data_IF_291943714909
#
_entry.id   IF_291943714909
#
_cell.length_a   1.000
_cell.length_b   1.000
_cell.length_c   1.000
_cell.angle_alpha   90.00
_cell.angle_beta   90.00
_cell.angle_gamma   90.00
#
_symmetry.space_group_name_H-M   'P 1'
#
loop_
_entity.id
_entity.type
_entity.pdbx_description
1 polymer ?
#
# COMPACT_ATOMS: atom_id res chain seq x y z
N UNK A 1 -6.24 -42.43 65.05
CA UNK A 1 -8.07 -41.93 64.73
C UNK A 1 -8.15 -41.64 63.13
N UNK A 2 -9.17 -41.59 62.40
CA UNK A 2 -9.00 -41.33 60.69
C UNK A 2 -9.33 -40.12 60.18
N UNK A 3 -9.32 -39.74 59.25
CA UNK A 3 -9.29 -40.69 57.95
C UNK A 3 -8.38 -39.71 56.78
N UNK A 4 -8.53 -40.27 55.44
CA UNK A 4 -9.12 -40.71 54.40
C UNK A 4 -9.45 -39.14 53.78
N UNK A 5 -9.47 -39.30 52.77
CA UNK A 5 -9.04 -39.84 50.87
C UNK A 5 -9.34 -38.67 50.15
N UNK A 6 -8.40 -38.67 49.29
CA UNK A 6 -7.86 -39.00 48.09
C UNK A 6 -8.33 -38.87 46.57
N UNK A 7 -7.71 -38.77 45.64
CA UNK A 7 -7.78 -37.59 44.22
C UNK A 7 -8.61 -38.71 43.74
N UNK A 8 -8.69 -38.23 42.74
CA UNK A 8 -10.40 -38.49 41.30
C UNK A 8 -9.72 -38.41 40.05
N UNK A 9 -9.35 -39.50 39.33
CA UNK A 9 -8.83 -39.21 37.97
C UNK A 9 -10.27 -39.11 36.67
N UNK A 10 -9.87 -38.28 35.52
CA UNK A 10 -10.15 -38.02 34.49
C UNK A 10 -11.06 -39.46 34.09
N UNK A 11 -12.26 -39.58 33.73
CA UNK A 11 -13.35 -40.49 33.26
C UNK A 11 -14.05 -39.53 31.83
N UNK A 12 -14.03 -40.37 30.38
CA UNK A 12 -14.46 -39.46 29.21
C UNK A 12 -15.93 -39.99 29.29
N UNK A 13 -16.68 -39.29 28.57
CA UNK A 13 -18.11 -39.90 28.21
C UNK A 13 -18.40 -39.20 27.03
N UNK A 14 -18.95 -39.61 25.92
CA UNK A 14 -19.36 -39.33 24.85
C UNK A 14 -20.80 -39.27 24.89
N UNK A 15 -21.35 -37.95 24.53
CA UNK A 15 -22.71 -37.48 24.04
C UNK A 15 -22.55 -37.41 22.47
N UNK A 16 -23.75 -38.28 21.92
CA UNK A 16 -24.26 -38.00 20.67
C UNK A 16 -25.91 -37.11 20.64
N UNK A 17 -25.66 -35.83 20.34
CA UNK A 17 -26.98 -35.48 19.81
C UNK A 17 -26.84 -34.26 18.74
N UNK A 18 -27.73 -34.75 17.59
CA UNK A 18 -28.17 -33.80 16.81
C UNK A 18 -28.48 -32.44 16.74
N UNK A 19 -27.82 -31.57 15.92
CA UNK A 19 -28.75 -30.48 15.68
C UNK A 19 -29.74 -30.36 15.03
N UNK A 20 -30.59 -29.03 15.63
CA UNK A 20 -32.33 -28.98 15.16
C UNK A 20 -32.14 -27.89 14.05
N UNK A 21 -32.53 -27.79 12.98
CA UNK A 21 -32.44 -26.47 12.38
C UNK A 21 -33.45 -25.28 12.77
N UNK A 22 -33.16 -24.27 12.96
CA UNK A 22 -33.98 -23.04 12.81
C UNK A 22 -33.75 -22.02 11.95
N UNK A 23 -34.70 -22.41 11.04
CA UNK A 23 -34.70 -21.75 9.38
C UNK A 23 -34.97 -19.94 10.63
N UNK A 24 -34.25 -18.81 10.29
CA UNK A 24 -35.37 -17.36 10.04
C UNK A 24 -34.66 -16.73 8.61
N UNK A 25 -35.94 -17.00 7.82
CA UNK A 25 -35.95 -16.38 6.77
C UNK A 25 -36.48 -14.83 6.37
N UNK A 26 -34.96 -13.82 6.11
CA UNK A 26 -35.34 -12.61 5.57
C UNK A 26 -34.98 -12.52 4.39
N UNK A 27 -35.95 -12.17 3.06
CA UNK A 27 -35.65 -11.62 2.03
C UNK A 27 -35.77 -10.16 1.45
N UNK A 28 -34.80 -10.17 1.34
CA UNK A 28 -34.54 -8.43 0.32
C UNK A 28 -33.61 -8.63 -0.89
N UNK A 29 -34.77 -9.25 -1.55
CA UNK A 29 -34.49 -9.02 -3.41
C UNK A 29 -33.47 -7.55 -3.66
N UNK A 30 -32.40 -7.88 -3.81
CA UNK A 30 -31.64 -6.92 -4.81
C UNK A 30 -31.10 -8.03 -5.86
N UNK A 31 -31.16 -7.90 -6.63
CA UNK A 31 -30.33 -8.38 -7.79
C UNK A 31 -28.89 -7.95 -7.74
N UNK A 32 -28.04 -8.36 -7.01
CA UNK A 32 -26.76 -8.35 -7.41
C UNK A 32 -25.83 -9.32 -8.39
N UNK A 33 -25.35 -8.92 -9.49
CA UNK A 33 -24.72 -10.18 -10.31
C UNK A 33 -23.70 -10.99 -9.76
N UNK A 34 -23.92 -12.14 -10.12
CA UNK A 34 -23.59 -13.56 -9.77
C UNK A 34 -21.72 -13.08 -9.71
N UNK A 35 -21.18 -12.41 -10.28
CA UNK A 35 -19.96 -12.01 -10.05
C UNK A 35 -18.87 -11.05 -8.98
N UNK A 36 -19.83 -10.40 -8.17
CA UNK A 36 -19.73 -9.64 -7.53
C UNK A 36 -19.43 -10.06 -5.82
N UNK A 37 -19.57 -11.52 -5.47
CA UNK A 37 -19.78 -11.94 -4.22
C UNK A 37 -18.05 -12.33 -4.11
N UNK A 38 -17.96 -11.80 -3.29
CA UNK A 38 -16.35 -12.81 -2.71
C UNK A 38 -16.53 -14.28 -2.34
N UNK A 39 -15.69 -15.01 -3.16
CA UNK A 39 -15.91 -16.38 -3.44
C UNK A 39 -14.86 -17.22 -1.93
N UNK A 40 -15.63 -18.04 -1.64
CA UNK A 40 -15.12 -19.04 -0.38
C UNK A 40 -13.21 -19.49 -0.66
N UNK A 41 -13.09 -19.41 0.41
CA UNK A 41 -11.38 -20.01 0.17
C UNK A 41 -11.38 -21.34 -0.41
N UNK A 42 -10.87 -21.03 -1.49
CA UNK A 42 -10.24 -22.36 -1.64
C UNK A 42 -8.64 -22.65 -2.28
N UNK A 43 -8.18 -23.94 -2.49
CA UNK A 43 -6.71 -24.34 -2.46
C UNK A 43 -6.83 -24.60 -4.12
N UNK A 44 -5.77 -24.07 -4.54
CA UNK A 44 -5.65 -23.67 -6.15
C UNK A 44 -4.37 -24.86 -6.51
N UNK A 45 -4.11 -24.99 -7.57
CA UNK A 45 -3.11 -26.30 -8.32
C UNK A 45 -1.84 -25.05 -8.84
N UNK A 46 -0.79 -25.26 -8.91
CA UNK A 46 0.06 -24.36 -9.73
C UNK A 46 0.22 -24.34 -10.75
N UNK A 47 -0.11 -25.65 -11.56
CA UNK A 47 -0.66 -24.84 -12.99
C UNK A 47 -1.80 -24.11 -13.10
N UNK A 48 -2.36 -23.81 -11.99
CA UNK A 48 -3.48 -22.94 -12.90
C UNK A 48 -2.89 -21.48 -12.12
N UNK A 49 -2.39 -21.45 -11.38
CA UNK A 49 -1.87 -20.29 -10.84
C UNK A 49 -0.66 -19.78 -12.07
N UNK A 50 -0.10 -20.58 -12.62
CA UNK A 50 0.59 -20.27 -13.77
C UNK A 50 0.19 -19.83 -14.84
N UNK A 51 -0.53 -20.93 -15.75
CA UNK A 51 -1.64 -20.50 -17.06
C UNK A 51 -2.16 -18.91 -16.29
N UNK A 52 -2.79 -18.38 -15.03
CA UNK A 52 -3.92 -17.61 -14.92
C UNK A 52 -2.82 -16.19 -14.85
N UNK A 53 -1.58 -16.33 -14.73
CA UNK A 53 -0.60 -15.64 -15.00
C UNK A 53 0.67 -15.25 -15.63
N UNK A 54 0.53 -16.03 -16.51
CA UNK A 54 0.74 -16.41 -18.11
C UNK A 54 2.59 -16.99 -17.69
N UNK A 55 2.74 -17.80 -17.00
CA UNK A 55 3.70 -18.19 -16.27
C UNK A 55 4.17 -17.58 -15.27
N UNK A 56 3.80 -16.96 -14.63
CA UNK A 56 4.82 -15.89 -13.97
C UNK A 56 5.65 -14.91 -14.69
N UNK A 57 5.29 -14.34 -15.23
CA UNK A 57 5.57 -13.39 -16.23
C UNK A 57 5.97 -11.89 -15.83
N UNK A 58 6.73 -11.12 -16.31
CA UNK A 58 7.65 -10.19 -15.88
C UNK A 58 6.75 -8.92 -15.73
N UNK A 59 5.88 -8.90 -16.77
CA UNK A 59 4.73 -7.72 -17.51
C UNK A 59 3.64 -8.29 -16.56
N UNK A 60 3.10 -8.91 -15.43
CA UNK A 60 2.41 -9.56 -15.01
C UNK A 60 2.67 -9.05 -13.36
N UNK A 61 4.13 -8.44 -13.00
CA UNK A 61 4.22 -7.91 -11.80
C UNK A 61 3.99 -6.63 -11.31
N UNK A 62 2.92 -6.68 -9.97
CA UNK A 62 2.57 -5.29 -9.63
C UNK A 62 2.89 -4.98 -8.37
N UNK A 63 4.36 -5.51 -7.91
CA UNK A 63 5.05 -4.99 -6.63
C UNK A 63 6.09 -4.43 -7.19
N UNK A 64 6.08 -3.28 -6.55
CA UNK A 64 6.94 -2.11 -7.04
C UNK A 64 8.89 -2.75 -7.63
N UNK A 65 8.93 -3.15 -6.56
CA UNK A 65 10.56 -4.37 -6.10
C UNK A 65 10.80 -5.05 -7.33
N UNK A 66 9.94 -5.14 -8.22
CA UNK A 66 10.41 -6.38 -9.28
C UNK A 66 10.25 -7.38 -9.17
N UNK A 67 11.09 -8.15 -10.14
CA UNK A 67 11.59 -9.91 -10.11
C UNK A 67 12.55 -10.04 -8.66
N UNK A 68 13.10 -8.77 -8.51
CA UNK A 68 14.53 -8.92 -7.08
C UNK A 68 13.79 -8.57 -6.25
N UNK A 69 12.66 -8.81 -5.70
CA UNK A 69 11.76 -8.72 -4.59
C UNK A 69 11.27 -9.92 -3.78
N UNK A 70 12.12 -9.87 -2.58
CA UNK A 70 11.55 -11.26 -1.78
C UNK A 70 9.82 -10.44 -1.85
N UNK A 71 9.54 -12.09 -1.98
CA UNK A 71 7.89 -11.61 -2.31
C UNK A 71 6.93 -11.24 -3.09
N UNK A 72 7.50 -11.59 -4.82
CA UNK A 72 6.78 -10.44 -5.68
C UNK A 72 5.32 -11.35 -5.48
N UNK A 73 4.42 -9.89 -6.32
CA UNK A 73 3.07 -9.95 -6.16
C UNK A 73 2.70 -9.73 -8.23
N UNK A 74 2.30 -11.03 -8.62
CA UNK A 74 1.58 -11.29 -9.92
C UNK A 74 0.33 -10.93 -9.96
N UNK A 75 0.14 -10.28 -11.11
CA UNK A 75 -1.51 -10.61 -12.13
C UNK A 75 -1.76 -11.43 -12.49
N UNK A 76 -2.76 -12.15 -12.05
CA UNK A 76 -3.70 -13.07 -12.92
C UNK A 76 -5.16 -12.73 -13.40
N UNK A 77 -5.67 -13.96 -14.21
CA UNK A 77 -7.01 -14.06 -14.36
C UNK A 77 -7.47 -15.73 -14.78
N UNK A 78 -8.15 -15.69 -13.39
CA UNK A 78 -8.54 -17.27 -13.65
C UNK A 78 -9.57 -17.87 -14.99
N UNK A 79 -9.56 -19.08 -15.39
CA UNK A 79 -10.39 -19.42 -16.04
C UNK A 79 -12.31 -18.35 -16.13
N UNK A 80 -12.25 -18.64 -15.45
CA UNK A 80 -13.76 -17.49 -15.06
C UNK A 80 -13.76 -16.21 -15.18
N UNK A 81 -12.82 -15.59 -15.82
CA UNK A 81 -12.55 -14.21 -16.13
C UNK A 81 -12.26 -13.59 -14.92
N UNK A 82 -12.29 -14.09 -13.45
CA UNK A 82 -11.80 -13.17 -12.47
C UNK A 82 -10.09 -12.75 -12.46
N UNK A 83 -9.71 -11.32 -12.32
CA UNK A 83 -8.74 -10.96 -11.98
C UNK A 83 -8.43 -11.41 -10.51
N UNK A 84 -7.15 -11.79 -10.21
CA UNK A 84 -6.57 -11.69 -8.89
C UNK A 84 -5.21 -11.34 -8.71
N UNK A 85 -4.68 -11.17 -7.43
CA UNK A 85 -2.94 -11.18 -6.98
C UNK A 85 -2.71 -12.11 -6.80
N UNK A 86 -1.86 -12.76 -7.36
CA UNK A 86 -0.69 -13.73 -6.88
C UNK A 86 0.36 -13.68 -6.21
N UNK A 87 0.27 -13.21 -4.94
CA UNK A 87 1.92 -13.42 -3.99
C UNK A 87 2.51 -14.77 -3.97
N UNK A 88 4.16 -14.94 -4.34
CA UNK A 88 4.44 -15.89 -4.56
C UNK A 88 5.44 -15.40 -3.70
N UNK A 89 6.09 -16.21 -2.57
CA UNK A 89 7.13 -16.02 -1.67
C UNK A 89 8.07 -17.06 -1.93
N UNK A 90 9.36 -16.66 -0.91
CA UNK A 90 10.73 -17.22 -1.71
C UNK A 90 10.53 -18.58 -0.86
N UNK A 91 11.01 -19.72 -1.24
CA UNK A 91 11.29 -20.81 -0.40
C UNK A 91 11.48 -20.99 0.83
N UNK A 92 12.25 -20.02 1.33
CA UNK A 92 12.79 -20.22 2.45
C UNK A 92 11.50 -19.34 3.61
N UNK A 93 11.03 -18.80 3.12
CA UNK A 93 9.79 -18.11 4.15
C UNK A 93 9.45 -18.58 4.86
N UNK A 94 8.51 -20.29 3.98
CA UNK A 94 7.17 -20.98 4.62
C UNK A 94 7.95 -22.29 4.39
N UNK A 95 8.68 -23.08 5.13
CA UNK A 95 9.02 -24.22 5.27
C UNK A 95 8.17 -25.46 5.64
N UNK A 96 7.42 -24.97 6.77
CA UNK A 96 5.84 -26.20 7.00
C UNK A 96 4.87 -25.50 5.76
N UNK A 97 4.76 -26.46 5.06
CA UNK A 97 3.19 -26.11 4.48
C UNK A 97 2.48 -26.26 4.95
N UNK A 98 2.39 -27.03 5.99
CA UNK A 98 0.91 -26.87 7.22
C UNK A 98 0.75 -26.13 7.77
N UNK A 99 1.67 -25.29 8.30
CA UNK A 99 1.44 -24.09 9.36
C UNK A 99 0.94 -22.89 7.94
N UNK A 100 2.10 -23.27 6.71
CA UNK A 100 1.69 -22.18 5.81
C UNK A 100 -0.16 -22.61 5.25
N UNK A 101 -0.54 -23.58 5.49
CA UNK A 101 -2.06 -24.11 5.14
C UNK A 101 -3.27 -23.62 6.01
N UNK A 102 -2.50 -23.81 7.26
CA UNK A 102 -3.27 -23.68 8.02
C UNK A 102 -3.61 -21.91 8.53
N UNK A 103 -2.28 -20.98 8.39
CA UNK A 103 -2.68 -20.01 8.52
C UNK A 103 -2.82 -19.48 6.97
N UNK A 104 -2.87 -19.48 6.42
CA UNK A 104 -3.75 -19.10 5.07
C UNK A 104 -5.16 -19.06 5.13
N UNK A 105 -5.04 -20.71 5.43
CA UNK A 105 -7.04 -20.72 5.83
C UNK A 105 -7.61 -19.82 6.43
N UNK A 106 -6.92 -19.45 7.75
CA UNK A 106 -7.40 -18.80 9.01
C UNK A 106 -7.08 -17.08 8.78
N UNK A 107 -6.99 -16.47 7.57
CA UNK A 107 -6.86 -15.51 7.04
C UNK A 107 -7.94 -15.35 6.48
N UNK A 108 -7.69 -16.67 5.34
CA UNK A 108 -8.97 -16.68 4.28
C UNK A 108 -10.55 -16.62 4.79
N UNK A 109 -11.11 -16.46 6.07
CA UNK A 109 -12.09 -16.80 7.06
C UNK A 109 -12.36 -15.48 7.07
N UNK A 110 -11.51 -14.45 7.11
CA UNK A 110 -11.83 -13.19 7.36
C UNK A 110 -12.37 -12.53 5.48
N UNK A 111 -13.76 -12.30 6.17
CA UNK A 111 -14.72 -11.79 4.81
C UNK A 111 -15.43 -10.31 5.21
N UNK A 112 -14.37 -8.93 4.96
CA UNK A 112 -14.86 -7.86 4.91
C UNK A 112 -14.95 -7.03 3.70
N UNK A 113 -15.73 -5.86 3.72
CA UNK A 113 -15.79 -4.81 2.67
C UNK A 113 -13.99 -4.24 2.98
N UNK A 114 -13.58 -2.82 2.57
CA UNK A 114 -12.11 -2.57 3.28
C UNK A 114 -11.04 -3.70 3.12
N UNK A 115 -11.20 -4.63 2.97
CA UNK A 115 -10.33 -5.36 2.32
C UNK A 115 -10.33 -5.82 1.31
N UNK A 116 -8.85 -6.23 0.36
CA UNK A 116 -8.13 -6.86 -1.01
C UNK A 116 -8.51 -8.06 -0.35
N UNK A 117 -9.58 -9.42 0.06
CA UNK A 117 -9.44 -10.87 0.78
C UNK A 117 -8.73 -11.66 0.07
N UNK A 118 -8.48 -12.43 1.32
CA UNK A 118 -7.75 -13.56 0.84
C UNK A 118 -8.67 -14.76 0.18
N UNK A 119 -8.70 -14.69 -0.73
CA UNK A 119 -9.26 -16.07 -1.64
C UNK A 119 -8.98 -17.25 -2.10
N UNK A 120 -7.46 -17.63 -1.55
CA UNK A 120 -6.80 -18.77 -1.73
C UNK A 120 -5.65 -18.87 -1.32
N UNK A 121 -5.12 -20.14 -1.36
CA UNK A 121 -3.62 -20.58 -1.71
C UNK A 121 -3.06 -21.83 -2.63
N UNK A 122 -1.74 -21.69 -2.84
CA UNK A 122 -1.44 -23.18 -3.40
C UNK A 122 0.14 -23.45 -2.35
N UNK A 123 -0.11 -24.83 -2.04
CA UNK A 123 1.05 -25.24 -1.65
C UNK A 123 1.65 -26.77 -2.18
N UNK A 124 2.20 -26.28 -3.36
CA UNK A 124 2.74 -27.35 -4.03
C UNK A 124 4.54 -27.55 -3.83
N UNK A 125 5.29 -28.55 -3.45
CA UNK A 125 6.49 -29.10 -3.19
C UNK A 125 7.06 -28.05 -2.49
N UNK A 126 8.03 -26.95 -2.81
CA UNK A 126 8.57 -25.65 -2.21
C UNK A 126 7.85 -24.65 -2.16
N UNK A 127 6.71 -24.77 -3.29
CA UNK A 127 5.92 -23.47 -3.79
C UNK A 127 5.06 -23.09 -2.82
N UNK A 128 4.46 -21.87 -2.61
CA UNK A 128 3.62 -21.10 -1.30
C UNK A 128 3.26 -20.09 -2.00
N UNK A 129 2.14 -19.86 -2.29
CA UNK A 129 1.34 -18.73 -3.44
C UNK A 129 0.14 -18.23 -2.60
N UNK A 130 -0.18 -16.81 -2.23
CA UNK A 130 -1.28 -16.94 -1.67
C UNK A 130 -2.28 -15.88 -2.69
N UNK A 131 -3.29 -16.38 -2.96
CA UNK A 131 -4.29 -15.62 -4.34
C UNK A 131 -4.92 -14.82 -3.42
N UNK A 132 -5.37 -13.34 -3.42
CA UNK A 132 -6.11 -12.33 -2.75
C UNK A 132 -7.25 -11.95 -4.46
N UNK A 133 -8.13 -10.87 -4.12
CA UNK A 133 -8.44 -9.86 -5.45
C UNK A 133 -7.40 -9.26 -5.43
N UNK A 134 -7.77 -9.06 -7.16
CA UNK A 134 -7.03 -7.72 -7.40
C UNK A 134 -7.80 -6.85 -7.37
N UNK A 135 -6.90 -5.30 -7.12
CA UNK A 135 -7.25 -4.15 -7.01
C UNK A 135 -6.78 -3.23 -8.07
N UNK A 136 -7.55 -3.16 -9.16
CA UNK A 136 -7.40 -2.12 -10.18
C UNK A 136 -6.85 -0.87 -10.33
N UNK A 137 -7.23 -0.34 -9.45
CA UNK A 137 -7.07 1.55 -9.10
C UNK A 137 -5.87 1.80 -7.95
N UNK A 138 -4.82 0.55 -8.40
CA UNK A 138 -3.34 0.95 -7.32
C UNK A 138 -3.32 1.13 -6.21
N UNK A 139 -2.41 1.55 -5.94
CA UNK A 139 -2.10 1.69 -3.81
C UNK A 139 -2.15 3.39 -3.85
N UNK A 140 -1.89 3.58 -2.17
CA UNK A 140 -2.26 4.64 -1.53
C UNK A 140 -1.26 5.52 -1.97
N UNK A 141 0.15 4.84 -2.26
CA UNK A 141 1.45 5.22 -1.94
C UNK A 141 1.54 6.12 -3.46
N UNK A 142 1.01 5.27 -4.71
CA UNK A 142 0.64 5.80 -6.33
C UNK A 142 0.22 7.17 -6.01
N UNK A 143 -1.15 7.35 -5.11
CA UNK A 143 -1.88 8.12 -5.51
C UNK A 143 -1.73 9.39 -4.34
N UNK A 144 -0.84 9.18 -3.70
CA UNK A 144 -0.50 10.00 -3.07
C UNK A 144 0.80 10.79 -2.27
N UNK A 145 1.91 9.31 -2.78
CA UNK A 145 3.50 10.36 -3.19
C UNK A 145 3.77 10.70 -4.69
N UNK A 146 3.07 9.99 -5.51
CA UNK A 146 3.41 9.65 -7.02
C UNK A 146 2.26 10.20 -7.98
N UNK A 147 1.30 11.08 -7.63
CA UNK A 147 0.41 11.80 -7.86
C UNK A 147 0.36 12.71 -9.47
N UNK A 148 0.45 11.90 -10.48
CA UNK A 148 1.09 12.85 -12.28
C UNK A 148 -0.11 13.99 -12.44
N UNK A 149 -1.16 13.81 -12.19
CA UNK A 149 -2.11 15.03 -12.82
C UNK A 149 -2.75 15.65 -11.50
N UNK A 150 -3.43 14.57 -11.03
CA UNK A 150 -4.22 15.44 -9.78
C UNK A 150 -4.19 15.21 -8.22
N UNK A 151 -4.25 16.17 -7.22
CA UNK A 151 -3.65 15.36 -5.61
C UNK A 151 -4.73 14.81 -4.92
N UNK A 152 -5.02 13.77 -4.34
CA UNK A 152 -5.58 13.30 -3.65
C UNK A 152 -6.52 14.36 -2.66
N UNK A 153 -7.70 14.42 -2.78
CA UNK A 153 -9.24 15.32 -2.15
C UNK A 153 -9.15 14.90 -0.50
N UNK A 154 -9.23 16.01 0.41
CA UNK A 154 -9.48 15.50 1.98
C UNK A 154 -10.28 14.44 1.98
N UNK A 155 -11.90 14.63 1.48
CA UNK A 155 -12.50 13.84 2.07
C UNK A 155 -12.50 12.43 1.34
N UNK A 156 -11.59 12.11 0.55
CA UNK A 156 -10.68 10.72 -0.20
C UNK A 156 -9.56 10.29 1.24
N UNK A 157 -9.10 11.50 0.97
CA UNK A 157 -7.98 10.77 2.69
C UNK A 157 -8.43 10.43 4.00
N UNK A 158 -9.79 11.53 4.41
CA UNK A 158 -10.38 10.94 5.71
C UNK A 158 -11.19 9.57 5.45
N UNK A 159 -11.10 9.17 4.17
CA UNK A 159 -11.97 7.68 3.79
C UNK A 159 -11.52 6.90 3.65
N UNK A 160 -10.37 7.29 3.39
CA UNK A 160 -8.79 6.00 3.82
C UNK A 160 -8.45 5.43 5.24
N UNK A 161 -8.55 6.62 5.90
CA UNK A 161 -8.21 6.67 6.72
C UNK A 161 -9.36 5.53 8.11
N UNK A 162 -10.34 6.07 7.70
CA UNK A 162 -12.02 5.74 8.44
C UNK A 162 -12.18 4.03 7.58
N UNK A 163 -11.90 3.80 6.55
CA UNK A 163 -11.58 2.73 5.88
C UNK A 163 -10.81 1.43 6.60
N UNK A 164 -8.97 1.86 6.74
CA UNK A 164 -8.19 1.36 7.36
C UNK A 164 -8.55 0.86 9.31
N UNK A 165 -9.19 2.16 9.20
CA UNK A 165 -9.75 1.69 11.06
C UNK A 165 -10.81 0.95 11.01
N UNK A 166 -11.32 0.57 10.11
CA UNK A 166 -12.91 -0.13 9.89
C UNK A 166 -12.26 -1.64 9.88
N UNK A 167 -10.96 -1.77 8.70
CA UNK A 167 -10.60 -3.07 8.96
C UNK A 167 -9.60 -3.49 9.91
N UNK A 168 -9.20 -2.67 10.28
CA UNK A 168 -8.56 -2.91 11.39
C UNK A 168 -9.16 -3.20 12.89
N UNK A 169 -10.66 -2.82 13.08
CA UNK A 169 -11.18 -3.37 14.08
C UNK A 169 -11.93 -4.90 13.54
N UNK A 170 -12.39 -4.96 12.57
CA UNK A 170 -13.01 -6.32 12.14
C UNK A 170 -11.90 -7.08 12.19
N UNK A 171 -11.01 -7.34 11.72
CA UNK A 171 -9.79 -8.01 12.34
C UNK A 171 -9.81 -8.48 13.28
N UNK A 172 -9.32 -7.29 14.20
CA UNK A 172 -9.62 -7.02 15.51
C UNK A 172 -10.07 -7.88 16.35
N UNK A 173 -12.05 -7.84 16.03
CA UNK A 173 -13.33 -8.67 16.10
C UNK A 173 -12.86 -10.22 15.73
N UNK A 174 -12.33 -10.19 15.20
CA UNK A 174 -12.13 -11.93 14.22
C UNK A 174 -10.74 -12.37 15.04
N UNK A 175 -9.91 -11.80 16.22
CA UNK A 175 -8.87 -12.50 17.17
C UNK A 175 -7.41 -12.25 15.84
N UNK A 176 -7.39 -11.29 15.00
CA UNK A 176 -6.73 -11.09 14.08
C UNK A 176 -6.22 -10.20 14.35
N UNK A 177 -5.90 -9.29 15.60
CA UNK A 177 -5.42 -8.11 16.29
C UNK A 177 -3.88 -7.71 15.18
N UNK A 178 -3.36 -8.69 14.61
CA UNK A 178 -1.56 -8.21 14.38
C UNK A 178 -2.05 -8.26 13.03
N UNK A 179 -1.07 -7.29 12.11
CA UNK A 179 -1.05 -6.79 10.57
C UNK A 179 0.48 -6.34 10.78
N UNK A 180 1.17 -7.05 9.80
CA UNK A 180 2.57 -6.65 9.79
C UNK A 180 3.19 -5.73 8.01
N UNK A 181 3.52 -4.88 8.75
CA UNK A 181 4.25 -3.49 7.31
C UNK A 181 3.04 -2.97 7.56
N UNK A 182 2.03 -2.35 8.26
CA UNK A 182 1.20 -1.37 7.33
C UNK A 182 1.67 -0.20 7.18
N UNK A 183 1.25 0.26 5.87
CA UNK A 183 2.31 1.47 5.33
C UNK A 183 1.12 1.59 3.73
N UNK A 184 1.31 2.98 3.19
CA UNK A 184 0.73 3.57 2.14
C UNK A 184 0.74 2.41 0.70
N UNK A 185 1.92 1.29 0.97
CA UNK A 185 2.32 0.44 0.07
C UNK A 185 0.94 -1.02 -0.09
N UNK A 186 0.22 -0.89 1.12
CA UNK A 186 -0.49 -1.72 2.17
C UNK A 186 -1.81 -1.51 1.18
N UNK A 187 -2.56 -0.29 1.24
CA UNK A 187 -4.03 0.35 0.86
C UNK A 187 -3.73 0.38 -0.79
N UNK A 188 -4.66 -0.14 -1.42
CA UNK A 188 -5.44 -0.91 -2.77
C UNK A 188 -6.88 0.03 -2.87
N UNK A 189 -7.13 0.52 -4.17
CA UNK A 189 -8.18 0.49 -4.59
C UNK A 189 -8.88 0.11 -5.30
N UNK A 190 -10.02 -0.62 -5.41
CA UNK A 190 -10.86 -1.17 -5.74
C UNK A 190 -11.51 -0.51 -7.28
N UNK A 191 -12.29 -1.51 -8.10
CA UNK A 191 -12.66 -1.01 -9.09
C UNK A 191 -13.32 0.59 -9.05
N UNK A 192 -14.67 0.55 -7.97
CA UNK A 192 -15.11 1.58 -7.56
C UNK A 192 -14.61 2.52 -7.16
N UNK A 193 -13.01 2.51 -6.78
CA UNK A 193 -12.14 3.41 -6.14
C UNK A 193 -12.22 3.52 -5.01
N UNK A 194 -12.38 2.62 -4.11
CA UNK A 194 -12.80 2.56 -2.40
C UNK A 194 -11.30 1.25 -1.79
N UNK A 195 -11.10 2.00 -0.34
CA UNK A 195 -9.62 1.69 -0.42
C UNK A 195 -10.02 0.19 0.00
N UNK A 196 -9.04 -0.41 -0.09
CA UNK A 196 -8.75 -1.88 0.70
C UNK A 196 -7.42 -2.30 1.45
N UNK A 197 -7.22 -2.78 2.24
CA UNK A 197 -6.16 -2.94 3.08
C UNK A 197 -6.19 -4.55 2.73
N UNK A 198 -4.95 -4.33 2.29
CA UNK A 198 -4.34 -5.87 1.76
C UNK A 198 -4.81 -7.28 2.66
N UNK A 199 -4.79 -8.20 2.45
CA UNK A 199 -4.78 -9.38 3.77
C UNK A 199 -3.51 -9.66 3.42
N UNK A 200 -2.44 -9.35 2.86
CA UNK A 200 -1.26 -10.30 2.96
C UNK A 200 -0.32 -9.92 4.35
N UNK A 201 -0.58 -8.87 4.61
CA UNK A 201 0.03 -8.30 5.99
C UNK A 201 -0.42 -9.30 7.13
N UNK A 202 -1.97 -9.75 7.10
CA UNK A 202 -2.35 -10.88 8.29
C UNK A 202 -1.75 -12.37 8.37
N UNK A 203 -0.81 -12.13 7.23
CA UNK A 203 -0.22 -13.33 7.38
C UNK A 203 1.25 -13.32 8.09
N UNK A 204 1.01 -14.23 9.33
CA UNK A 204 2.31 -14.37 10.59
C UNK A 204 3.65 -14.88 9.45
N UNK A 205 4.99 -13.88 9.13
CA UNK A 205 5.69 -14.46 8.92
C UNK A 205 6.32 -15.60 9.69
N UNK A 206 6.57 -17.06 8.76
CA UNK A 206 7.10 -18.12 9.70
C UNK A 206 8.65 -18.01 10.83
N UNK A 207 9.39 -18.08 10.36
CA UNK A 207 10.73 -17.82 10.83
C UNK A 207 11.45 -16.55 11.73
N UNK A 208 10.99 -15.43 11.66
CA UNK A 208 11.69 -14.76 12.19
C UNK A 208 10.71 -13.59 13.14
N UNK A 209 9.50 -13.55 13.00
CA UNK A 209 8.60 -12.26 13.40
C UNK A 209 8.95 -11.14 12.86
N UNK A 210 10.47 -11.12 12.55
CA UNK A 210 10.85 -9.75 11.85
C UNK A 210 9.73 -9.56 10.03
N UNK A 211 8.87 -8.49 10.55
CA UNK A 211 7.63 -7.64 10.00
C UNK A 211 7.87 -6.91 9.36
N UNK A 212 8.46 -5.87 10.11
CA UNK A 212 8.81 -4.39 9.89
C UNK A 212 9.54 -4.27 8.74
N UNK A 213 9.72 -3.52 7.74
CA UNK A 213 10.71 -3.18 6.84
C UNK A 213 12.18 -2.65 7.62
N UNK A 214 13.40 -2.38 6.65
CA UNK A 214 14.29 -2.09 6.83
C UNK A 214 14.45 -0.51 7.75
N UNK A 215 13.13 0.28 7.38
CA UNK A 215 13.71 1.53 7.77
C UNK A 215 13.16 1.61 9.58
N UNK A 216 13.94 1.94 10.19
CA UNK A 216 14.11 2.31 11.70
C UNK A 216 13.41 3.14 11.95
N UNK A 217 13.30 4.26 10.68
CA UNK A 217 12.68 5.49 11.39
C UNK A 217 11.23 5.66 11.60
N UNK A 218 10.41 4.68 10.98
CA UNK A 218 9.02 4.35 10.68
C UNK A 218 8.46 3.00 11.92
N UNK A 219 9.66 2.52 12.43
CA UNK A 219 9.55 1.34 13.42
C UNK A 219 9.10 1.41 14.93
N UNK A 220 7.61 1.25 15.32
CA UNK A 220 7.32 0.90 16.69
C UNK A 220 8.78 0.72 17.76
N UNK A 221 8.34 1.49 18.45
CA UNK A 221 9.18 1.74 19.72
C UNK A 221 9.67 0.75 20.32
N UNK A 222 8.65 -0.21 20.85
CA UNK A 222 8.40 -1.26 21.58
C UNK A 222 9.20 -2.27 20.28
N UNK A 223 8.76 -2.85 19.24
CA UNK A 223 9.48 -3.61 18.01
C UNK A 223 10.73 -3.13 18.10
N UNK A 224 11.37 -1.97 18.28
CA UNK A 224 12.67 -1.94 18.37
C UNK A 224 13.62 -2.79 19.51
N UNK A 225 12.49 -2.84 20.56
CA UNK A 225 12.86 -3.54 21.79
C UNK A 225 12.79 -4.95 21.71
N UNK A 226 12.04 -5.38 21.21
CA UNK A 226 11.15 -6.96 21.47
C UNK A 226 11.58 -7.52 20.42
N UNK A 227 11.26 -7.18 18.87
CA UNK A 227 11.34 -7.86 17.76
C UNK A 227 9.89 -8.36 17.32
N UNK A 228 8.66 -8.09 18.03
CA UNK A 228 7.75 -8.35 18.12
C UNK A 228 6.27 -7.28 17.61
N UNK A 229 5.53 -7.48 16.72
CA UNK A 229 4.29 -6.64 16.25
C UNK A 229 3.16 -7.02 17.85
N UNK A 230 3.00 -6.14 18.35
CA UNK A 230 1.91 -6.06 19.21
C UNK A 230 0.35 -5.25 18.33
N UNK A 231 -0.83 -5.24 18.89
CA UNK A 231 -2.21 -4.78 18.27
C UNK A 231 -1.32 -3.23 18.58
N UNK A 232 -1.09 -2.75 19.74
CA UNK A 232 -0.47 -1.55 19.61
C UNK A 232 0.73 -0.99 18.45
N UNK A 233 1.56 -1.75 18.20
CA UNK A 233 2.21 -1.87 17.48
C UNK A 233 1.81 -1.47 15.55
N UNK A 234 0.81 -2.22 15.60
CA UNK A 234 -0.49 -1.70 14.35
C UNK A 234 -0.68 -0.64 14.88
N UNK A 235 -1.18 0.20 15.41
CA UNK A 235 -2.02 1.49 15.95
C UNK A 235 -0.66 2.52 16.00
N UNK A 236 0.71 2.38 16.31
CA UNK A 236 1.78 3.05 15.71
C UNK A 236 1.94 3.97 14.02
N UNK A 237 2.24 2.20 13.70
CA UNK A 237 1.64 2.14 12.08
C UNK A 237 0.75 2.96 11.29
N UNK A 238 -0.98 2.88 11.58
CA UNK A 238 -1.75 3.86 11.48
C UNK A 238 -1.37 5.14 11.76
N UNK A 239 -0.57 5.67 12.60
CA UNK A 239 -0.42 6.65 13.25
C UNK A 239 0.82 7.43 12.04
N UNK A 240 1.48 6.58 11.62
CA UNK A 240 2.84 6.79 10.79
C UNK A 240 1.34 7.30 9.02
N UNK A 241 0.51 6.26 8.86
CA UNK A 241 -0.24 6.45 7.72
C UNK A 241 -1.39 7.64 7.76
N UNK A 242 -1.23 8.05 8.90
CA UNK A 242 -2.16 9.65 9.14
C UNK A 242 -1.08 10.67 8.88
N UNK A 243 0.35 10.56 8.94
CA UNK A 243 1.00 11.41 8.70
C UNK A 243 0.88 11.43 7.34
N UNK A 244 1.14 10.42 6.82
CA UNK A 244 1.26 10.25 5.28
C UNK A 244 0.15 10.86 4.41
N UNK A 245 -0.90 10.47 4.97
CA UNK A 245 -2.44 11.35 4.55
C UNK A 245 -2.39 12.81 4.63
N UNK A 246 -1.98 13.03 5.88
CA UNK A 246 -1.77 14.89 6.36
C UNK A 246 -0.70 15.57 5.38
N UNK A 247 0.32 14.92 4.78
CA UNK A 247 1.91 15.45 4.34
C UNK A 247 1.43 15.58 2.81
N UNK A 248 1.12 14.23 2.57
CA UNK A 248 1.02 14.10 1.16
C UNK A 248 2.81 12.84 0.53
N UNK A 249 3.17 12.47 1.92
CA UNK A 249 4.56 12.40 1.86
C UNK A 249 4.90 11.32 3.08
N UNK A 250 6.25 10.22 2.69
CA UNK A 250 6.12 9.34 3.59
C UNK A 250 7.16 9.58 4.95
N UNK A 251 6.69 10.66 5.52
CA UNK A 251 7.81 11.45 6.23
C UNK A 251 7.52 10.63 7.88
N UNK A 252 9.18 10.51 8.29
CA UNK A 252 9.13 9.64 9.73
C UNK A 252 8.41 10.60 10.74
N UNK A 253 7.82 10.04 11.97
CA UNK A 253 7.37 10.16 12.78
C UNK A 253 8.00 11.40 13.90
N UNK A 254 9.03 10.98 14.01
CA UNK A 254 9.64 11.77 14.87
C UNK A 254 10.10 13.20 14.79
N UNK A 255 10.17 13.53 13.03
CA UNK A 255 10.23 14.94 12.17
C UNK A 255 9.15 15.51 12.85
N UNK A 256 7.53 14.64 12.21
CA UNK A 256 6.51 15.40 11.62
C UNK A 256 6.12 15.62 13.41
N UNK A 257 6.34 14.95 14.63
CA UNK A 257 6.45 15.58 16.11
C UNK A 257 6.86 16.38 16.82
N UNK A 258 7.69 16.70 16.03
CA UNK A 258 8.55 18.27 16.73
C UNK A 258 7.88 19.57 15.98
N UNK A 259 7.49 19.15 14.71
CA UNK A 259 6.92 20.47 13.62
C UNK A 259 5.35 21.22 14.63
N UNK A 260 4.77 19.83 14.97
CA UNK A 260 3.39 19.38 15.35
C UNK A 260 3.24 20.12 16.87
N UNK A 261 4.49 19.44 17.39
CA UNK A 261 5.27 20.37 19.09
C UNK A 261 5.43 21.85 19.04
N UNK A 262 6.10 22.22 17.50
CA UNK A 262 6.00 23.80 17.43
C UNK A 262 4.91 24.09 17.10
N UNK A 263 3.75 23.71 17.41
CA UNK A 263 2.57 24.62 17.34
C UNK A 263 2.29 24.90 15.43
N UNK A 264 3.16 24.63 14.88
CA UNK A 264 2.69 24.68 13.56
C UNK A 264 2.31 23.67 12.81
N UNK A 265 1.43 23.20 12.84
CA UNK A 265 0.99 21.93 11.81
C UNK A 265 0.63 21.97 10.71
N UNK A 266 0.32 23.08 10.54
CA UNK A 266 0.24 23.51 8.97
C UNK A 266 1.31 23.42 7.89
N UNK A 267 2.75 23.32 8.60
CA UNK A 267 3.93 23.08 8.00
C UNK A 267 3.84 21.21 8.01
N UNK A 268 3.17 20.52 8.46
CA UNK A 268 2.67 19.25 8.14
C UNK A 268 1.96 18.72 7.17
N UNK A 269 1.15 19.82 6.89
CA UNK A 269 0.19 19.66 6.09
C UNK A 269 0.57 19.70 4.69
N UNK A 270 -0.17 19.11 3.78
CA UNK A 270 -0.15 19.35 2.18
C UNK A 270 -0.82 20.58 1.67
N UNK A 271 0.56 21.13 0.93
CA UNK A 271 -0.40 22.50 0.21
C UNK A 271 -1.38 22.04 -0.73
N UNK A 272 -1.59 21.30 -1.09
CA UNK A 272 -2.69 20.95 -2.10
C UNK A 272 -4.20 21.28 -1.36
N UNK A 273 -4.08 21.07 0.20
CA UNK A 273 -5.04 21.07 0.76
C UNK A 273 -5.74 21.82 1.67
N UNK A 274 -4.70 23.27 0.86
CA UNK A 274 -5.12 24.54 1.43
C UNK A 274 -6.60 24.81 1.13
N UNK A 275 -7.49 25.59 2.12
CA UNK A 275 -8.72 25.81 1.72
C UNK A 275 -9.72 24.56 1.21
N UNK A 276 -9.19 23.47 1.55
CA UNK A 276 -9.78 22.68 1.34
C UNK A 276 -10.33 21.63 2.58
N UNK A 277 -10.05 22.03 3.89
CA UNK A 277 -10.63 21.43 4.69
C UNK A 277 -10.89 22.76 5.84
N UNK A 278 -11.83 22.34 7.31
CA UNK A 278 -11.45 23.14 7.95
C UNK A 278 -10.41 23.19 9.00
N UNK A 279 -9.96 24.33 9.85
CA UNK A 279 -8.72 24.22 10.73
C UNK A 279 -9.19 22.94 12.26
N UNK A 280 -10.55 22.78 12.50
CA UNK A 280 -10.65 21.65 12.86
C UNK A 280 -10.66 20.67 12.98
N UNK A 281 -11.12 20.05 11.89
CA UNK A 281 -10.81 18.76 11.46
C UNK A 281 -8.61 18.57 11.35
N UNK A 282 -8.47 19.41 10.91
CA UNK A 282 -6.63 19.56 10.50
C UNK A 282 -6.28 19.01 11.82
N UNK A 283 -6.64 19.81 12.80
CA UNK A 283 -6.26 19.96 14.17
C UNK A 283 -6.36 18.73 14.69
N UNK A 284 -8.44 17.78 14.43
CA UNK A 284 -8.43 16.77 15.15
C UNK A 284 -7.56 15.40 14.62
N UNK A 285 -7.38 15.55 13.04
CA UNK A 285 -6.71 14.11 12.54
C UNK A 285 -5.17 14.17 13.12
N UNK A 286 -4.67 15.34 13.19
CA UNK A 286 -3.34 15.67 13.64
C UNK A 286 -3.25 15.34 15.20
N UNK A 287 -4.22 15.39 15.74
CA UNK A 287 -4.61 14.87 17.27
C UNK A 287 -4.34 13.52 17.93
N UNK A 288 -5.43 12.90 16.42
CA UNK A 288 -5.22 11.31 16.34
C UNK A 288 -3.87 10.56 15.87
N UNK A 289 -3.28 11.01 15.05
CA UNK A 289 -1.76 10.90 14.59
C UNK A 289 -1.09 10.72 15.78
N UNK A 290 -0.79 12.45 16.61
CA UNK A 290 -0.31 12.09 17.74
C UNK A 290 -0.89 11.30 19.09
N UNK A 291 -1.84 10.83 18.82
CA UNK A 291 -2.51 9.60 19.84
C UNK A 291 -2.30 8.24 19.11
N UNK A 292 -1.91 7.66 18.14
CA UNK A 292 -1.45 6.81 17.78
C UNK A 292 0.34 6.55 17.92
N UNK A 293 1.17 7.80 17.63
CA UNK A 293 2.20 7.79 17.67
C UNK A 293 2.55 7.84 18.80
N UNK A 294 2.09 7.85 20.11
CA UNK A 294 2.67 7.84 21.67
C UNK A 294 3.58 6.74 21.66
N UNK A 295 4.48 7.27 22.66
CA UNK A 295 5.97 6.60 22.39
C UNK A 295 5.48 4.67 23.36
N UNK A 296 5.00 5.46 24.76
CA UNK A 296 3.88 4.45 25.54
C UNK A 296 2.83 3.73 24.66
N UNK A 297 3.41 2.47 24.46
CA UNK A 297 2.12 1.45 23.73
C UNK A 297 0.60 1.54 24.20
N UNK A 298 0.31 1.30 25.42
CA UNK A 298 -0.85 1.55 26.31
C UNK A 298 -1.65 2.46 26.44
N UNK A 299 -1.25 4.00 25.86
CA UNK A 299 -1.51 5.31 25.89
C UNK A 299 -2.03 5.47 24.37
N UNK A 300 -2.16 4.41 23.40
CA UNK A 300 -2.54 4.91 21.86
C UNK A 300 -3.67 4.02 21.49
N UNK A 301 -4.81 4.68 21.04
CA UNK A 301 -6.37 4.34 21.21
C UNK A 301 -6.38 2.72 20.06
N UNK A 302 -7.52 1.98 20.64
CA UNK A 302 -8.19 1.14 19.97
C UNK A 302 -8.71 0.83 18.93
N UNK A 303 -8.34 0.13 17.62
CA UNK A 303 -9.17 0.34 16.35
C UNK A 303 -10.23 1.01 16.42
N UNK A 304 -11.69 0.27 17.34
CA UNK A 304 -13.01 0.64 17.73
C UNK A 304 -12.89 2.27 17.85
N UNK A 305 -12.05 3.09 18.86
CA UNK A 305 -11.74 4.61 19.11
C UNK A 305 -11.30 5.09 17.72
N UNK A 306 -10.80 4.65 16.97
CA UNK A 306 -10.10 5.07 15.69
C UNK A 306 -11.20 5.70 14.73
N UNK A 307 -12.06 4.62 14.83
CA UNK A 307 -13.20 4.04 13.78
C UNK A 307 -14.29 5.19 14.60
N UNK A 308 -14.57 5.62 15.51
CA UNK A 308 -15.62 6.75 16.32
C UNK A 308 -15.10 7.82 15.74
N UNK A 309 -13.61 7.98 16.15
CA UNK A 309 -12.90 9.49 15.58
C UNK A 309 -13.28 9.95 14.44
N UNK A 310 -12.75 9.00 13.45
CA UNK A 310 -12.96 9.26 11.92
C UNK A 310 -14.21 9.16 11.70
N UNK A 311 -15.23 8.83 12.07
CA UNK A 311 -16.88 9.12 11.26
C UNK A 311 -16.96 10.10 12.01
N UNK A 312 -16.30 10.86 12.71
CA UNK A 312 -16.57 12.64 12.93
C UNK A 312 -16.25 13.64 12.29
N UNK A 313 -15.38 12.76 11.35
CA UNK A 313 -14.26 14.09 10.48
C UNK A 313 -15.11 13.64 9.37
N UNK A 314 -15.57 12.45 8.80
CA UNK A 314 -16.22 11.88 7.23
C UNK A 314 -17.45 12.43 7.09
N UNK A 315 -17.29 13.90 6.92
CA UNK A 315 -18.80 14.88 6.42
C UNK A 315 -19.11 14.18 4.97
N UNK A 316 -18.08 14.02 4.13
CA UNK A 316 -18.99 13.53 2.20
C UNK A 316 -18.91 11.65 2.71
N UNK A 317 -19.90 11.51 2.69
CA UNK A 317 -20.58 9.78 2.75
C UNK A 317 -20.87 9.92 1.55
N UNK A 318 -21.93 10.72 1.03
CA UNK A 318 -22.70 10.51 -0.50
C UNK A 318 -22.03 10.44 -1.72
N UNK A 319 -20.25 10.98 -1.25
CA UNK A 319 -20.19 11.52 -2.86
C UNK A 319 -19.33 10.11 -2.91
N UNK A 320 -19.71 9.13 -3.78
CA UNK A 320 -18.38 8.37 -4.68
C UNK A 320 -17.17 8.34 -4.82
N UNK A 321 -16.79 6.72 -4.43
CA UNK A 321 -15.24 7.29 -4.03
C UNK A 321 -14.59 7.36 -5.51
N UNK A 322 -15.19 6.76 -6.81
CA UNK A 322 -14.91 7.10 -8.19
C UNK A 322 -14.49 8.43 -8.28
N UNK A 323 -15.49 9.19 -7.71
CA UNK A 323 -15.78 10.78 -8.18
C UNK A 323 -14.98 11.47 -6.97
N UNK A 324 -14.12 11.18 -6.28
CA UNK A 324 -13.18 11.86 -5.25
C UNK A 324 -11.66 11.36 -5.88
N UNK A 325 -11.47 10.15 -6.35
CA UNK A 325 -10.55 9.80 -7.09
C UNK A 325 -10.25 10.21 -8.46
N UNK A 326 -11.63 10.95 -9.37
CA UNK A 326 -11.49 11.33 -10.79
C UNK A 326 -11.36 9.97 -11.58
N UNK A 327 -11.83 8.79 -11.31
CA UNK A 327 -12.04 7.44 -12.16
C UNK A 327 -13.32 7.83 -12.80
N UNK A 328 -12.88 8.19 -14.16
CA UNK A 328 -14.19 8.15 -15.24
C UNK A 328 -14.81 6.68 -15.19
N UNK A 329 -16.10 6.78 -14.58
CA UNK A 329 -17.23 5.28 -14.73
C UNK A 329 -17.49 5.39 -16.00
N UNK A 330 -17.12 4.04 -16.38
CA UNK A 330 -17.16 3.53 -17.67
C UNK A 330 -18.73 3.42 -18.80
N UNK A 331 -19.80 4.25 -18.27
CA UNK A 331 -20.74 4.60 -18.92
C UNK A 331 -20.66 5.82 -19.69
N UNK A 332 -19.78 5.30 -20.52
CA UNK A 332 -19.41 6.43 -22.16
C UNK A 332 -19.02 5.66 -23.05
N UNK A 333 -19.71 4.77 -23.60
CA UNK A 333 -18.84 4.30 -25.12
C UNK A 333 -18.87 5.36 -26.23
N UNK A 334 -18.23 6.62 -25.78
CA UNK A 334 -18.18 7.40 -26.99
C UNK A 334 -16.54 7.67 -27.29
N UNK A 335 -16.20 7.29 -28.41
CA UNK A 335 -14.88 7.26 -28.73
C UNK A 335 -14.11 8.65 -28.95
N UNK A 336 -13.72 9.25 -28.02
CA UNK A 336 -13.05 10.59 -27.33
C UNK A 336 -11.59 10.26 -27.98
N UNK A 337 -11.47 10.54 -29.36
CA UNK A 337 -10.18 10.50 -29.86
C UNK A 337 -9.37 11.53 -29.09
N UNK A 338 -8.37 11.11 -28.48
CA UNK A 338 -7.20 11.63 -27.69
C UNK A 338 -6.84 12.83 -28.37
N UNK A 339 -7.24 14.16 -27.94
CA UNK A 339 -6.64 15.50 -29.45
C UNK A 339 -5.24 15.72 -28.98
N UNK A 340 -4.00 14.56 -29.23
CA UNK A 340 -2.91 14.58 -28.88
C UNK A 340 -2.63 16.35 -29.40
N UNK A 341 -1.24 17.21 -29.08
CA UNK A 341 -0.82 17.87 -29.51
C UNK A 341 -0.20 17.14 -30.85
N UNK A 342 0.49 18.65 -31.48
CA UNK A 342 1.01 18.61 -32.38
C UNK A 342 2.65 17.43 -32.32
N UNK A 343 3.05 17.42 -31.14
CA UNK A 343 3.89 17.19 -30.60
C UNK A 343 3.71 15.54 -30.25
N UNK A 344 3.02 15.43 -29.58
CA UNK A 344 2.00 14.37 -28.77
C UNK A 344 1.83 13.19 -30.01
N UNK A 345 1.48 14.05 -31.43
CA UNK A 345 0.82 13.33 -32.37
C UNK A 345 2.01 12.44 -33.18
N UNK A 346 3.48 13.50 -33.19
CA UNK A 346 4.62 13.32 -33.65
C UNK A 346 5.26 11.90 -33.18
N UNK A 347 5.49 12.02 -31.77
CA UNK A 347 5.88 10.72 -30.72
C UNK A 347 5.21 9.74 -31.15
N UNK A 348 3.33 10.09 -31.40
CA UNK A 348 2.72 9.02 -31.29
C UNK A 348 3.20 8.19 -32.58
N UNK A 349 2.93 8.83 -33.93
CA UNK A 349 4.06 8.05 -35.16
C UNK A 349 5.33 7.87 -34.93
N UNK A 350 6.25 7.69 -33.69
CA UNK A 350 7.73 7.83 -34.01
C UNK A 350 8.39 8.79 -35.01
N UNK A 351 7.80 10.12 -35.63
CA UNK A 351 7.82 10.74 -36.40
C UNK A 351 9.16 12.05 -35.72
N UNK A 352 10.36 11.23 -35.81
CA UNK A 352 11.56 11.94 -35.32
C UNK A 352 11.68 13.15 -35.96
N UNK A 353 11.44 13.79 -37.52
CA UNK A 353 11.47 14.40 -38.41
C UNK A 353 10.84 15.75 -38.00
N UNK A 354 9.49 15.18 -37.44
CA UNK A 354 8.37 16.31 -36.95
C UNK A 354 8.69 16.43 -35.34
N UNK A 355 9.47 15.59 -34.92
CA UNK A 355 9.19 15.97 -33.48
C UNK A 355 10.29 16.99 -33.58
N UNK A 356 11.29 17.21 -34.07
CA UNK A 356 12.87 17.83 -34.23
C UNK A 356 12.19 19.31 -34.78
N UNK A 357 11.19 19.15 -36.02
CA UNK A 357 10.82 20.81 -36.23
C UNK A 357 9.77 21.26 -35.35
N UNK A 358 9.24 20.42 -34.80
CA UNK A 358 8.33 21.04 -33.65
C UNK A 358 9.10 21.89 -32.26
N UNK A 359 10.24 20.87 -31.78
CA UNK A 359 10.99 21.51 -30.64
C UNK A 359 11.78 22.98 -31.32
N UNK A 360 12.48 22.54 -32.45
CA UNK A 360 13.14 23.90 -33.23
C UNK A 360 11.92 25.16 -33.20
N UNK A 361 10.84 25.10 -33.60
CA UNK A 361 9.82 26.30 -33.47
C UNK A 361 9.48 26.23 -31.92
N UNK A 362 8.99 25.69 -31.07
CA UNK A 362 9.05 25.83 -29.99
C UNK A 362 9.91 27.03 -28.93
N UNK A 363 11.45 26.38 -29.36
CA UNK A 363 12.82 27.14 -28.66
C UNK A 363 12.89 26.98 -27.60
N UNK A 364 14.34 26.29 -26.93
CA UNK A 364 14.60 26.18 -25.77
C UNK A 364 14.28 27.56 -25.16
N UNK A 365 13.76 27.50 -24.01
CA UNK A 365 13.31 28.72 -23.28
C UNK A 365 13.70 28.23 -21.74
N UNK A 366 15.30 28.81 -21.11
CA UNK A 366 15.42 28.53 -19.60
C UNK A 366 14.33 29.58 -18.69
N UNK A 367 13.93 28.16 -18.17
CA UNK A 367 13.12 28.86 -16.95
C UNK A 367 14.20 29.01 -16.14
N UNK A 368 14.37 30.32 -16.13
CA UNK A 368 15.55 31.16 -14.45
C UNK A 368 14.43 31.85 -13.81
N UNK A 369 14.15 31.19 -12.14
CA UNK A 369 14.41 31.87 -11.24
C UNK A 369 12.58 31.33 -10.81
N UNK A 370 12.85 30.76 -9.34
CA UNK A 370 12.05 31.33 -8.43
C UNK A 370 12.82 30.56 -7.32
N UNK A 371 13.20 30.97 -6.18
CA UNK A 371 14.18 30.47 -4.97
C UNK A 371 13.42 29.84 -3.83
N UNK A 372 14.45 28.81 -3.64
CA UNK A 372 14.04 28.04 -2.15
C UNK A 372 15.53 27.73 -1.60
N UNK A 373 16.12 28.90 -1.33
CA UNK A 373 17.58 28.88 -1.04
C UNK A 373 17.59 28.93 0.39
N UNK A 374 18.19 27.50 0.98
CA UNK A 374 19.09 27.54 2.37
C UNK A 374 19.09 26.20 2.43
N UNK A 375 18.55 24.97 2.06
CA UNK A 375 18.42 23.40 1.82
C UNK A 375 19.69 23.26 0.87
N UNK A 376 19.73 23.98 -0.43
CA UNK A 376 20.22 23.68 -1.09
C UNK A 376 21.98 23.53 -1.27
N UNK A 377 22.53 24.33 -0.80
CA UNK A 377 23.67 24.64 -1.14
C UNK A 377 25.03 23.11 -0.70
N UNK A 378 24.52 22.82 0.48
CA UNK A 378 25.45 21.20 0.69
C UNK A 378 24.96 20.44 -1.13
N UNK A 379 23.60 19.78 -1.55
CA UNK A 379 23.40 19.63 -2.38
C UNK A 379 24.24 20.17 -3.50
N UNK A 380 24.66 21.50 -3.98
CA UNK A 380 24.55 22.20 -5.16
C UNK A 380 26.25 21.74 -5.25
N UNK A 381 26.95 21.41 -4.28
CA UNK A 381 28.50 21.32 -4.21
C UNK A 381 29.02 20.03 -5.13
N UNK A 382 28.59 19.17 -4.94
CA UNK A 382 28.64 17.78 -5.37
C UNK A 382 27.50 17.64 -6.94
N UNK A 383 26.62 18.49 -7.16
CA UNK A 383 26.00 18.21 -8.29
C UNK A 383 26.53 18.78 -8.89
N UNK A 384 27.15 19.85 -8.44
CA UNK A 384 28.03 21.15 -9.48
C UNK A 384 29.14 20.34 -9.97
N UNK A 385 29.76 19.33 -8.93
CA UNK A 385 30.93 18.66 -9.80
C UNK A 385 31.06 17.65 -10.70
N UNK A 386 29.22 17.00 -10.03
CA UNK A 386 28.95 15.83 -11.30
C UNK A 386 28.60 16.53 -12.42
N UNK A 387 27.81 17.39 -12.71
CA UNK A 387 27.41 18.53 -13.38
C UNK A 387 28.33 19.19 -14.62
N UNK A 388 29.56 19.94 -13.73
CA UNK A 388 30.92 20.11 -14.34
C UNK A 388 31.61 18.71 -14.94
N UNK A 389 31.72 18.00 -13.99
CA UNK A 389 32.72 16.61 -14.97
C UNK A 389 32.09 15.93 -16.11
N UNK A 390 30.42 16.23 -16.17
CA UNK A 390 29.58 15.85 -17.08
C UNK A 390 29.66 16.53 -18.12
N UNK A 391 29.72 18.22 -18.29
CA UNK A 391 29.77 19.06 -18.87
C UNK A 391 31.36 19.10 -19.94
N UNK A 392 32.19 18.52 -18.79
CA UNK A 392 33.49 17.77 -19.66
C UNK A 392 33.90 17.16 -20.29
N UNK A 393 33.08 16.47 -19.75
CA UNK A 393 32.86 14.80 -20.41
C UNK A 393 32.42 15.03 -22.19
N UNK A 394 31.02 15.47 -22.08
CA UNK A 394 30.34 16.30 -23.09
C UNK A 394 31.12 16.98 -24.11
N UNK A 395 31.97 18.01 -23.77
CA UNK A 395 32.80 18.50 -24.44
C UNK A 395 34.15 18.08 -25.09
N UNK A 396 34.67 16.96 -24.15
CA UNK A 396 35.96 16.30 -24.87
C UNK A 396 35.13 15.25 -25.63
N UNK A 397 34.42 15.04 -25.76
CA UNK A 397 33.28 13.51 -26.89
C UNK A 397 32.89 14.93 -28.00
N UNK A 398 32.61 16.20 -28.02
CA UNK A 398 32.50 16.32 -29.30
C UNK A 398 33.67 17.15 -29.87
N UNK A 399 34.97 16.81 -29.25
CA UNK A 399 36.24 17.15 -29.56
C UNK A 399 37.17 15.67 -29.92
N UNK A 400 36.31 14.66 -29.70
CA UNK A 400 36.48 13.65 -30.09
C UNK A 400 37.77 13.01 -29.21
N UNK A 401 37.66 13.62 -28.43
CA UNK A 401 38.74 12.90 -26.77
C UNK A 401 37.72 11.91 -26.42
N UNK A 402 38.11 10.56 -26.74
CA UNK A 402 37.34 9.66 -26.21
C UNK A 402 38.11 9.34 -24.96
N UNK A 403 39.25 9.40 -24.72
CA UNK A 403 39.87 9.07 -23.23
C UNK A 403 39.37 9.98 -22.54
N UNK A 404 39.72 11.04 -22.26
CA UNK A 404 39.09 12.13 -21.30
C UNK A 404 37.45 11.76 -21.29
N UNK A 405 36.40 11.87 -22.20
CA UNK A 405 35.34 11.71 -21.90
C UNK A 405 34.76 10.21 -21.11
N UNK A 406 35.45 8.90 -21.65
CA UNK A 406 35.34 7.86 -20.60
C UNK A 406 35.39 8.45 -18.91
N UNK A 407 36.87 8.60 -18.98
CA UNK A 407 37.00 8.96 -17.64
C UNK A 407 36.07 9.89 -16.67
N UNK A 408 35.40 11.04 -17.41
CA UNK A 408 34.47 11.89 -17.01
C UNK A 408 33.28 11.01 -16.88
N UNK A 409 32.55 10.82 -17.52
CA UNK A 409 31.18 9.86 -17.40
C UNK A 409 31.63 8.39 -16.64
N UNK A 410 32.89 7.79 -16.43
CA UNK A 410 33.22 6.83 -15.22
C UNK A 410 32.90 7.52 -13.86
N UNK A 411 33.90 8.51 -13.60
CA UNK A 411 33.42 8.75 -12.33
C UNK A 411 32.13 9.51 -11.64
N UNK A 412 30.94 10.22 -12.90
CA UNK A 412 30.04 10.33 -12.94
C UNK A 412 28.72 9.26 -12.26
N UNK A 413 29.67 7.46 -12.56
CA UNK A 413 28.78 6.52 -12.75
C UNK A 413 29.16 5.83 -11.31
N UNK A 414 30.21 6.53 -10.54
CA UNK A 414 30.83 6.08 -8.88
C UNK A 414 30.55 6.56 -7.94
N UNK A 415 29.66 7.73 -8.74
CA UNK A 415 29.44 8.41 -7.08
C UNK A 415 27.58 9.00 -6.59
N UNK A 416 26.86 7.88 -7.48
CA UNK A 416 25.49 7.09 -6.91
C UNK A 416 25.29 6.04 -6.17
N UNK A 417 25.54 6.46 -4.57
CA UNK A 417 24.72 5.50 -3.72
C UNK A 417 23.66 5.67 -3.01
N UNK A 418 22.41 5.31 -3.96
CA UNK A 418 20.98 5.11 -3.45
C UNK A 418 20.21 6.46 -3.64
#
# INVERSE_FOLDING_TARGET
>A
MGGRCSKYTICWWQSNLKPTDLESSDLENGVKNDKDCIPGFSEYSLEQLKVATSGFSVDNIVSEHGEKAPNVVYRGKLDNDRFIAVKRFNKSAWPDSRQFLEEAKLVGQLRNDRLANLIGCCCDGNERLLVAEFMPNETLAKHLFHWDAQPMKWAMRLRVALYLAQALDYCSSKGRALYHDLNAYRVLFDQDGNPRLSCFGLMKNSRDGKSYSTNLAFTPPEYMRTGRVTPESVVYSFGTLLLDLLSGKHIPPSHALDLIRGKNFLMVMDSCLEGHFSNDDGIELVRLASRCLQYEARERPNPKSLVTALTSLQKETEVPSYTLMGISSGTASSAQSLILTPLGDACSRMDLTAIHEILEKVGYKDDEGIANELSFQMWTNQMQETLNSKKHGDTAFRAKDFSTAIDCYTQVSHQDPF
#
